data_IF_393432269377
#
_entry.id   IF_393432269377
#
_cell.length_a   1.000
_cell.length_b   1.000
_cell.length_c   1.000
_cell.angle_alpha   90.00
_cell.angle_beta   90.00
_cell.angle_gamma   90.00
#
_symmetry.space_group_name_H-M   'P 1'
#
loop_
_entity.id
_entity.type
_entity.pdbx_description
1 polymer ?
#
# COMPACT_ATOMS: atom_id res chain seq x y z
N UNK A 1 17.31 -8.30 -3.80
CA UNK A 1 17.96 -7.27 -3.24
C UNK A 1 19.29 -6.90 -4.62
N UNK A 2 20.44 -8.28 -4.89
CA UNK A 2 21.24 -8.03 -6.09
C UNK A 2 20.78 -7.68 -7.59
N UNK A 3 19.40 -7.77 -7.89
CA UNK A 3 18.67 -7.87 -8.94
C UNK A 3 18.15 -6.41 -9.24
N UNK A 4 17.56 -5.84 -7.67
CA UNK A 4 16.99 -4.41 -8.01
C UNK A 4 18.17 -3.23 -8.03
N UNK A 5 19.15 -3.26 -7.72
CA UNK A 5 20.52 -2.55 -7.70
C UNK A 5 21.37 -2.55 -9.04
N UNK A 6 20.55 -3.54 -9.55
CA UNK A 6 21.10 -3.54 -10.64
C UNK A 6 20.30 -2.81 -12.52
N UNK A 7 19.55 -3.12 -11.45
CA UNK A 7 18.56 -1.92 -12.27
C UNK A 7 18.28 -0.65 -11.88
N UNK A 8 18.64 -0.40 -10.92
CA UNK A 8 18.97 0.96 -10.35
C UNK A 8 20.29 1.64 -11.20
N UNK A 9 21.24 0.75 -11.10
CA UNK A 9 22.41 0.86 -11.78
C UNK A 9 22.18 1.57 -13.59
N UNK A 10 20.93 0.96 -14.25
CA UNK A 10 20.84 1.07 -15.33
C UNK A 10 19.77 2.23 -15.80
N UNK A 11 18.76 2.64 -14.84
CA UNK A 11 18.03 3.79 -15.07
C UNK A 11 17.99 4.73 -13.94
N UNK A 12 17.69 5.78 -14.63
CA UNK A 12 17.74 7.04 -14.30
C UNK A 12 16.67 7.64 -13.12
N UNK A 13 15.42 6.80 -13.68
CA UNK A 13 13.60 6.95 -13.46
C UNK A 13 13.80 5.10 -12.35
N UNK A 14 12.67 5.26 -11.14
CA UNK A 14 12.61 4.09 -11.01
C UNK A 14 10.99 4.10 -10.18
N UNK A 15 10.12 2.89 -10.39
CA UNK A 15 8.71 2.97 -9.74
C UNK A 15 9.08 1.80 -8.68
N UNK A 16 9.21 2.79 -7.57
CA UNK A 16 9.17 1.99 -6.47
C UNK A 16 8.13 0.55 -6.29
N UNK A 17 6.78 0.52 -6.48
CA UNK A 17 5.94 -0.57 -6.07
C UNK A 17 6.27 -0.94 -7.62
N UNK A 18 6.60 -0.92 -8.32
CA UNK A 18 6.83 -2.22 -9.45
C UNK A 18 8.14 -2.88 -9.16
N UNK A 19 9.09 -2.01 -8.71
CA UNK A 19 10.76 -2.84 -8.22
C UNK A 19 10.84 -3.37 -7.27
N UNK A 20 9.66 -3.56 -5.96
CA UNK A 20 9.70 -3.81 -4.68
C UNK A 20 8.11 -5.12 -4.21
N UNK A 21 7.73 -4.83 -5.67
CA UNK A 21 6.97 -5.78 -6.25
C UNK A 21 7.01 -7.15 -5.32
N UNK A 22 7.98 -8.23 -5.53
CA UNK A 22 8.11 -9.73 -4.98
C UNK A 22 9.23 -9.66 -4.32
N UNK A 23 9.58 -7.87 -3.17
CA UNK A 23 11.05 -8.28 -2.60
C UNK A 23 10.49 -7.99 -1.46
N UNK A 24 10.57 -8.78 -0.16
CA UNK A 24 10.36 -7.72 1.05
C UNK A 24 12.07 -7.33 1.37
N UNK A 25 12.20 -6.21 1.90
CA UNK A 25 12.94 -5.32 2.45
C UNK A 25 12.78 -5.18 3.31
N UNK A 26 13.80 -5.48 4.35
CA UNK A 26 14.29 -5.21 5.86
C UNK A 26 14.45 -3.91 6.39
N UNK A 27 14.55 -2.69 7.44
CA UNK A 27 14.65 -1.70 7.49
C UNK A 27 15.87 -1.57 6.82
N UNK A 28 17.35 -2.48 7.17
CA UNK A 28 18.14 -2.15 6.75
C UNK A 28 18.38 -2.02 5.35
N UNK A 29 17.92 -3.07 4.76
CA UNK A 29 18.11 -3.20 3.21
C UNK A 29 17.05 -1.65 2.11
N UNK A 30 15.94 -1.46 3.10
CA UNK A 30 15.39 0.02 2.89
C UNK A 30 16.12 1.11 2.82
N UNK A 31 16.24 1.18 3.80
CA UNK A 31 17.73 2.16 4.27
C UNK A 31 18.71 2.75 3.45
N UNK A 32 19.21 1.29 2.88
CA UNK A 32 19.94 1.10 1.71
C UNK A 32 20.35 1.40 0.63
N UNK A 33 19.07 0.94 -0.24
CA UNK A 33 18.22 1.22 -1.26
C UNK A 33 17.68 3.10 -1.31
N UNK A 34 17.16 3.40 -0.25
CA UNK A 34 17.06 4.68 -0.22
C UNK A 34 17.86 5.61 -0.22
N UNK A 35 19.39 5.22 0.43
CA UNK A 35 20.38 5.67 0.43
C UNK A 35 21.00 6.26 -1.27
N UNK A 36 21.27 4.59 -1.84
CA UNK A 36 21.17 4.55 -3.05
C UNK A 36 20.56 5.36 -3.90
N UNK A 37 19.35 5.80 -4.17
CA UNK A 37 18.62 6.44 -4.62
C UNK A 37 18.91 7.78 -4.73
N UNK A 38 19.07 7.90 -3.27
CA UNK A 38 19.00 9.98 -2.81
C UNK A 38 20.66 10.24 -3.66
N UNK A 39 21.73 8.98 -3.34
CA UNK A 39 23.31 9.75 -3.41
C UNK A 39 23.53 9.90 -5.08
N UNK A 40 22.34 8.80 -5.42
CA UNK A 40 22.61 8.41 -6.97
C UNK A 40 21.66 9.58 -8.00
N UNK A 41 20.99 10.53 -7.31
CA UNK A 41 20.12 11.23 -8.09
C UNK A 41 19.35 10.38 -8.59
N UNK A 42 18.52 9.71 -8.27
CA UNK A 42 17.32 8.87 -9.16
C UNK A 42 16.24 9.29 -9.21
N UNK A 43 15.61 9.95 -9.51
CA UNK A 43 14.33 9.61 -10.13
C UNK A 43 13.48 8.95 -9.10
N UNK A 44 12.48 9.32 -8.75
CA UNK A 44 11.20 7.91 -8.49
C UNK A 44 9.96 8.53 -9.28
N UNK A 45 8.84 7.68 -10.05
CA UNK A 45 8.61 8.03 -10.91
C UNK A 45 7.28 6.76 -10.34
N UNK A 46 6.04 7.32 -10.73
CA UNK A 46 4.74 5.92 -9.84
C UNK A 46 3.79 5.81 -11.34
N UNK A 47 4.34 4.67 -12.17
CA UNK A 47 3.05 4.56 -13.12
C UNK A 47 1.80 3.73 -12.20
N UNK A 48 0.58 4.24 -12.29
CA UNK A 48 -0.45 3.93 -11.63
C UNK A 48 -1.38 4.06 -12.88
N UNK A 49 -2.94 2.73 -12.19
CA UNK A 49 -4.12 3.12 -13.34
C UNK A 49 -4.96 3.69 -12.98
N UNK A 50 -5.64 4.23 -13.57
CA UNK A 50 -6.63 5.69 -13.26
C UNK A 50 -7.39 4.97 -12.41
N UNK A 51 -7.92 5.78 -11.45
CA UNK A 51 -9.27 5.45 -10.53
C UNK A 51 -10.10 5.73 -10.90
N UNK A 52 -11.42 5.58 -11.91
CA UNK A 52 -12.81 6.23 -12.52
C UNK A 52 -13.33 6.95 -10.91
N UNK A 53 -14.24 7.87 -10.89
CA UNK A 53 -14.85 8.91 -9.57
C UNK A 53 -15.59 7.55 -9.17
N UNK A 54 -14.81 7.34 -7.98
CA UNK A 54 -15.51 6.81 -7.26
C UNK A 54 -16.12 8.19 -5.78
N UNK A 55 -17.51 8.05 -5.43
CA UNK A 55 -18.49 8.92 -4.47
C UNK A 55 -18.67 10.10 -4.49
N UNK A 56 -19.07 10.45 -5.45
CA UNK A 56 -19.64 12.14 -5.41
C UNK A 56 -21.18 12.00 -4.16
N UNK A 57 -21.67 10.87 -3.56
CA UNK A 57 -22.83 10.94 -2.72
C UNK A 57 -22.22 10.19 -1.54
N UNK A 58 -21.02 9.50 -1.13
CA UNK A 58 -21.00 9.16 0.32
C UNK A 58 -20.46 10.37 1.14
N UNK A 59 -20.75 9.92 2.54
CA UNK A 59 -20.14 10.65 4.02
C UNK A 59 -19.36 10.57 4.41
N UNK A 60 -18.40 11.29 4.92
CA UNK A 60 -17.49 11.42 5.07
C UNK A 60 -17.15 10.68 6.26
N UNK A 61 -16.34 9.37 6.65
CA UNK A 61 -16.14 8.83 7.94
C UNK A 61 -15.72 9.53 9.21
N UNK A 62 -16.28 9.41 10.25
CA UNK A 62 -15.74 9.79 11.23
C UNK A 62 -14.64 10.08 11.74
N UNK A 63 -14.12 8.80 11.78
CA UNK A 63 -12.63 8.45 11.66
C UNK A 63 -11.66 8.96 11.53
N UNK A 64 -11.82 9.23 9.96
CA UNK A 64 -10.70 9.94 9.15
C UNK A 64 -10.87 11.42 9.25
N UNK A 65 -12.23 11.85 9.87
CA UNK A 65 -12.38 13.36 10.24
C UNK A 65 -11.74 13.69 11.05
N UNK A 66 -11.93 12.75 12.14
CA UNK A 66 -10.89 13.19 13.31
C UNK A 66 -9.43 13.04 13.41
N UNK A 67 -8.52 12.00 12.50
CA UNK A 67 -7.75 11.68 12.50
C UNK A 67 -6.99 12.96 11.49
N UNK A 68 -7.84 13.41 10.38
CA UNK A 68 -7.44 14.59 9.90
C UNK A 68 -7.47 15.74 10.59
N UNK A 69 -8.80 16.46 11.43
CA UNK A 69 -9.12 16.98 12.48
C UNK A 69 -7.57 17.36 13.13
N UNK A 70 -7.13 16.46 14.00
CA UNK A 70 -6.03 16.43 14.63
C UNK A 70 -4.64 16.75 13.90
N UNK A 71 -4.40 16.23 12.71
CA UNK A 71 -3.31 16.59 11.94
C UNK A 71 -3.65 18.53 11.71
N UNK A 72 -4.44 19.11 11.27
CA UNK A 72 -4.82 20.34 10.73
C UNK A 72 -4.47 20.80 12.03
N UNK A 73 -4.75 20.45 13.14
CA UNK A 73 -4.90 21.58 14.51
C UNK A 73 -3.88 20.65 15.19
N UNK A 74 -2.48 20.38 14.67
CA UNK A 74 -1.17 19.67 15.02
C UNK A 74 -1.43 19.46 16.14
N UNK A 75 -2.73 18.47 16.90
CA UNK A 75 -2.74 17.51 18.29
C UNK A 75 -1.84 16.77 17.97
N UNK A 76 -1.82 16.16 16.59
CA UNK A 76 -0.56 15.02 16.77
C UNK A 76 0.78 15.28 16.80
N UNK A 77 0.82 16.65 16.86
CA UNK A 77 2.28 16.82 17.25
C UNK A 77 2.92 17.58 18.88
N UNK A 78 1.56 17.69 19.60
CA UNK A 78 1.42 18.07 20.53
C UNK A 78 2.40 17.37 21.64
N UNK A 79 3.28 18.68 21.98
CA UNK A 79 4.27 18.40 23.31
C UNK A 79 5.76 17.82 22.48
N UNK A 80 5.63 17.36 21.26
CA UNK A 80 7.42 17.21 20.94
C UNK A 80 8.32 18.30 20.50
N UNK A 81 8.92 18.24 21.26
CA UNK A 81 9.83 19.16 21.27
C UNK A 81 10.61 19.18 20.12
N UNK A 82 11.52 18.27 19.86
CA UNK A 82 12.09 17.46 18.58
C UNK A 82 11.29 18.23 17.09
N UNK A 83 11.87 19.25 16.31
CA UNK A 83 11.85 19.81 15.38
C UNK A 83 11.91 18.89 13.84
N UNK A 84 12.93 18.01 14.45
CA UNK A 84 13.46 16.92 13.26
C UNK A 84 12.47 16.08 13.24
N UNK A 85 11.65 15.70 14.29
CA UNK A 85 11.39 14.56 14.84
C UNK A 85 9.80 15.51 13.95
N UNK A 86 9.24 15.96 14.77
CA UNK A 86 7.74 16.98 13.92
C UNK A 86 8.09 16.92 11.90
N UNK A 87 9.67 17.45 11.28
CA UNK A 87 9.67 17.01 10.37
C UNK A 87 9.86 15.59 9.78
N UNK A 88 9.64 14.55 10.44
CA UNK A 88 9.76 13.37 9.88
C UNK A 88 7.84 13.33 10.07
N UNK A 89 7.89 13.68 11.28
CA UNK A 89 5.92 12.97 11.33
C UNK A 89 5.31 13.52 10.25
N UNK A 90 5.65 14.91 9.94
CA UNK A 90 4.64 15.49 8.63
C UNK A 90 5.14 14.88 7.17
N UNK A 91 6.34 14.58 7.12
CA UNK A 91 6.51 14.27 5.97
C UNK A 91 6.31 12.65 5.67
N UNK A 92 6.46 11.94 6.28
CA UNK A 92 5.62 10.48 6.66
C UNK A 92 4.23 10.52 6.38
N UNK A 93 3.19 11.64 7.18
CA UNK A 93 1.86 11.76 6.74
C UNK A 93 1.81 12.13 5.52
N UNK A 94 2.86 13.26 4.41
CA UNK A 94 2.10 13.62 3.19
C UNK A 94 2.85 11.94 2.67
N UNK A 95 4.10 11.29 2.28
CA UNK A 95 4.16 9.77 1.99
C UNK A 95 2.91 9.65 1.94
N UNK A 96 2.72 9.07 3.04
CA UNK A 96 1.17 8.35 3.50
C UNK A 96 0.09 8.77 2.09
N UNK A 97 -0.37 9.84 1.69
CA UNK A 97 -0.98 10.52 1.28
C UNK A 97 -0.65 10.32 -0.45
N UNK A 98 0.26 10.49 -0.52
CA UNK A 98 0.90 10.16 -2.04
C UNK A 98 1.05 8.63 -1.99
N UNK A 99 0.95 7.99 -1.21
CA UNK A 99 1.38 6.17 -1.41
C UNK A 99 -0.02 5.59 -1.18
N UNK A 100 -0.83 6.16 -0.74
CA UNK A 100 -2.09 5.00 -0.18
C UNK A 100 -2.56 4.28 -1.37
N UNK A 101 -2.99 3.05 -1.30
CA UNK A 101 -3.93 2.50 -2.53
C UNK A 101 -4.78 2.62 -2.61
N UNK A 102 -6.16 2.14 -3.40
CA UNK A 102 -7.11 2.33 -3.43
C UNK A 102 -7.79 0.95 -2.14
N UNK A 103 -8.70 0.68 -1.58
CA UNK A 103 -9.11 0.20 -0.53
C UNK A 103 -8.06 -0.02 0.66
N UNK A 104 -7.53 1.03 0.50
CA UNK A 104 -6.81 0.74 1.84
C UNK A 104 -7.10 2.34 3.14
N UNK A 105 -7.14 1.92 3.85
CA UNK A 105 -7.29 3.18 5.12
C UNK A 105 -6.21 3.74 5.23
N UNK A 106 -6.64 5.58 5.16
CA UNK A 106 -5.33 6.51 5.20
C UNK A 106 -5.02 6.45 6.74
N UNK A 107 -6.18 6.67 7.84
CA UNK A 107 -6.07 6.14 9.07
C UNK A 107 -5.36 5.23 9.71
N UNK A 108 -5.81 3.74 8.60
CA UNK A 108 -4.41 2.98 9.31
C UNK A 108 -2.73 3.20 9.33
N UNK A 109 -2.70 3.72 7.50
CA UNK A 109 -1.21 3.74 7.10
C UNK A 109 -0.51 5.11 7.58
N UNK A 110 -1.27 6.13 8.26
CA UNK A 110 -0.64 6.79 9.00
C UNK A 110 -0.37 6.50 10.47
N UNK A 111 -1.26 5.53 10.95
CA UNK A 111 -1.29 4.75 12.34
C UNK A 111 0.60 4.06 12.38
N UNK A 112 0.64 3.38 10.98
CA UNK A 112 2.00 2.37 10.57
C UNK A 112 3.22 3.50 10.42
N UNK A 113 2.54 4.75 9.96
CA UNK A 113 3.73 5.55 9.40
C UNK A 113 3.99 6.06 10.68
N UNK A 114 3.42 6.39 11.13
CA UNK A 114 3.98 6.86 12.73
C UNK A 114 5.34 5.68 13.31
N UNK A 115 4.86 5.10 13.59
CA UNK A 115 5.86 3.64 13.97
C UNK A 115 7.24 3.79 12.98
N UNK A 116 6.58 3.62 11.43
CA UNK A 116 8.64 3.88 10.96
C UNK A 116 8.69 5.09 11.38
N UNK A 117 8.10 6.28 11.36
CA UNK A 117 9.05 7.30 11.68
C UNK A 117 9.87 7.38 12.90
N UNK A 118 9.44 7.15 13.72
CA UNK A 118 9.71 6.72 15.08
C UNK A 118 11.00 6.04 15.29
N UNK A 119 10.80 4.74 14.52
CA UNK A 119 12.05 3.55 14.40
C UNK A 119 13.08 4.18 13.51
N UNK A 120 12.73 4.95 12.50
CA UNK A 120 13.95 5.67 11.59
C UNK A 120 14.55 6.48 12.27
N UNK A 121 13.72 7.70 12.85
CA UNK A 121 14.17 8.73 13.75
C UNK A 121 15.41 7.97 15.24
N UNK A 122 14.90 6.81 15.66
CA UNK A 122 15.90 6.36 17.01
C UNK A 122 17.10 5.47 16.35
N UNK A 123 16.51 4.65 14.89
CA UNK A 123 17.75 4.09 14.27
C UNK A 123 18.64 4.70 13.62
N UNK A 124 18.37 5.55 12.94
CA UNK A 124 19.14 5.84 11.63
C UNK A 124 19.02 7.01 11.47
N UNK A 125 18.48 8.23 12.16
CA UNK A 125 18.51 9.37 11.40
C UNK A 125 19.74 10.13 11.76
N UNK A 126 20.76 9.99 12.74
CA UNK A 126 22.03 10.31 13.27
C UNK A 126 23.34 9.50 12.35
N UNK A 127 22.70 8.44 12.15
CA UNK A 127 23.45 8.10 10.83
C UNK A 127 23.94 8.32 9.98
N UNK A 128 22.99 8.82 9.17
CA UNK A 128 22.60 9.66 7.62
C UNK A 128 23.53 10.95 7.75
N UNK A 129 24.14 11.81 6.77
CA UNK A 129 24.42 12.94 6.96
C UNK A 129 23.12 14.21 6.68
N UNK A 130 22.87 14.61 7.29
CA UNK A 130 22.20 15.94 7.59
C UNK A 130 21.38 16.68 6.46
N UNK A 131 22.60 16.48 5.50
CA UNK A 131 22.21 17.10 4.23
C UNK A 131 20.95 16.13 3.34
N UNK A 132 20.86 15.30 3.63
CA UNK A 132 20.65 14.10 2.75
C UNK A 132 19.82 13.35 3.24
N UNK A 133 19.15 13.49 4.97
CA UNK A 133 18.57 12.42 5.92
C UNK A 133 17.27 12.95 5.66
N UNK A 134 16.84 13.93 5.26
CA UNK A 134 15.30 14.09 5.30
C UNK A 134 14.97 13.25 3.40
N UNK A 135 15.76 13.49 2.23
CA UNK A 135 15.50 12.63 1.60
C UNK A 135 15.46 11.21 1.10
N UNK A 136 16.64 10.95 2.09
CA UNK A 136 16.69 9.44 2.76
C UNK A 136 15.46 8.84 3.18
N UNK A 137 14.86 9.57 3.42
CA UNK A 137 13.52 9.31 4.76
C UNK A 137 12.23 9.54 3.69
N UNK A 138 12.45 9.88 2.87
CA UNK A 138 11.15 10.00 2.20
C UNK A 138 11.19 8.99 1.21
N UNK A 139 12.18 8.34 0.84
CA UNK A 139 12.37 7.58 0.05
C UNK A 139 12.31 6.13 0.85
N UNK A 140 12.99 5.59 2.57
CA UNK A 140 12.71 5.15 2.58
C UNK A 140 11.28 4.88 3.37
N UNK A 141 10.57 6.17 3.79
CA UNK A 141 9.11 5.93 4.16
C UNK A 141 8.26 5.08 2.93
N UNK A 142 8.35 5.41 2.21
CA UNK A 142 7.60 4.95 0.80
C UNK A 142 7.74 4.05 0.54
N UNK A 143 9.33 3.59 0.62
CA UNK A 143 9.33 1.58 0.88
C UNK A 143 8.59 1.01 1.43
N UNK A 144 8.83 1.28 2.57
CA UNK A 144 8.11 0.77 4.17
C UNK A 144 6.60 0.99 3.76
N UNK A 145 6.01 2.11 3.45
CA UNK A 145 4.62 2.07 3.31
C UNK A 145 4.15 1.31 1.78
N UNK A 146 4.53 0.86 1.39
CA UNK A 146 4.23 0.09 -0.09
C UNK A 146 4.30 -1.20 0.32
N UNK A 147 5.21 -1.45 1.15
CA UNK A 147 5.35 -2.78 1.43
C UNK A 147 4.51 -3.43 2.34
N UNK A 148 3.41 -2.27 3.13
CA UNK A 148 2.31 -2.95 4.25
C UNK A 148 1.17 -3.30 3.41
N UNK A 149 1.45 -2.21 2.38
CA UNK A 149 0.01 -2.37 1.54
C UNK A 149 0.03 -3.16 0.69
N UNK A 150 1.46 -3.67 0.07
CA UNK A 150 1.32 -4.62 -0.86
C UNK A 150 1.49 -6.32 -0.32
N UNK A 151 1.24 -6.23 1.02
CA UNK A 151 1.35 -7.59 2.14
C UNK A 151 -0.13 -7.77 2.03
N UNK A 152 -0.32 -6.70 2.32
CA UNK A 152 -1.81 -7.37 3.05
C UNK A 152 -2.82 -7.68 1.49
N UNK A 153 -2.54 -6.78 0.34
CA UNK A 153 -2.77 -6.96 -0.29
C UNK A 153 -2.88 -8.60 -1.35
N UNK A 154 -1.37 -8.78 -1.42
CA UNK A 154 -0.94 -10.23 -1.44
C UNK A 154 -1.84 -11.15 -0.30
N UNK A 155 -1.86 -11.42 0.35
CA UNK A 155 -2.62 -12.06 1.69
C UNK A 155 -4.25 -12.38 1.07
N UNK A 156 -4.51 -11.05 1.15
CA UNK A 156 -5.92 -11.09 0.33
C UNK A 156 -6.43 -12.34 -1.11
N UNK A 157 -5.17 -11.79 -1.49
CA UNK A 157 -4.92 -12.64 -3.25
C UNK A 157 -5.06 -13.70 -2.12
N UNK A 158 -4.06 -13.98 -1.89
CA UNK A 158 -3.67 -15.64 -1.90
C UNK A 158 -4.73 -16.37 -1.16
N UNK A 159 -5.07 -15.90 0.03
CA UNK A 159 -6.51 -16.23 0.54
C UNK A 159 -7.76 -16.26 -0.40
N UNK A 160 -7.98 -15.77 -1.31
CA UNK A 160 -9.13 -15.68 -2.29
C UNK A 160 -9.22 -16.91 -3.26
N UNK A 161 -7.65 -16.82 -3.77
CA UNK A 161 -7.17 -17.80 -4.98
C UNK A 161 -7.10 -19.36 -3.96
N UNK A 162 -6.93 -19.30 -2.64
CA UNK A 162 -6.70 -21.12 -2.10
C UNK A 162 -7.93 -21.52 -2.27
N UNK A 163 -9.00 -20.98 -1.77
CA UNK A 163 -10.19 -21.25 -1.82
C UNK A 163 -11.11 -21.61 -3.26
N UNK A 164 -10.66 -20.71 -4.08
CA UNK A 164 -10.87 -21.58 -5.56
C UNK A 164 -10.64 -22.20 -6.46
N UNK A 165 -8.83 -22.22 -5.79
CA UNK A 165 -8.42 -23.74 -6.22
C UNK A 165 -9.17 -24.94 -5.54
N UNK A 166 -9.20 -24.82 -4.31
CA UNK A 166 -10.07 -26.19 -3.52
C UNK A 166 -11.09 -26.05 -4.10
N UNK A 167 -12.44 -25.31 -4.19
CA UNK A 167 -13.50 -25.69 -5.05
C UNK A 167 -13.39 -26.08 -5.98
N UNK A 168 -11.97 -25.65 -7.24
CA UNK A 168 -12.07 -26.59 -8.76
C UNK A 168 -11.57 -27.69 -8.20
N UNK A 169 -10.90 -28.17 -7.57
CA UNK A 169 -10.63 -29.51 -7.09
C UNK A 169 -12.09 -30.52 -6.52
N UNK A 170 -12.83 -29.94 -5.68
CA UNK A 170 -13.97 -30.35 -5.44
C UNK A 170 -14.72 -30.86 -6.58
N UNK A 171 -15.03 -29.89 -7.16
CA UNK A 171 -15.66 -29.48 -8.76
C UNK A 171 -15.22 -30.61 -9.73
N UNK A 172 -13.93 -30.79 -9.31
CA UNK A 172 -13.85 -32.44 -10.62
C UNK A 172 -13.77 -33.94 -9.84
N UNK A 173 -13.56 -33.34 -8.62
CA UNK A 173 -13.62 -34.63 -7.39
C UNK A 173 -15.14 -35.17 -7.95
N UNK A 174 -16.14 -34.48 -8.06
CA UNK A 174 -17.73 -34.67 -8.06
C UNK A 174 -17.93 -34.93 -9.56
N UNK A 175 -17.06 -34.66 -10.63
CA UNK A 175 -16.97 -35.38 -11.87
C UNK A 175 -16.56 -36.73 -11.73
N UNK A 176 -16.05 -37.52 -10.97
CA UNK A 176 -15.63 -38.64 -10.54
C UNK A 176 -14.19 -38.96 -11.24
N UNK A 177 -12.98 -37.57 -11.20
CA UNK A 177 -11.53 -37.56 -11.52
C UNK A 177 -10.89 -38.17 -10.47
N UNK A 178 -9.85 -38.67 -10.50
CA UNK A 178 -9.26 -38.81 -9.29
C UNK A 178 -8.06 -38.22 -8.93
N UNK A 179 -8.16 -38.31 -7.89
CA UNK A 179 -7.75 -36.90 -6.76
C UNK A 179 -6.22 -36.91 -7.55
N UNK A 180 -5.25 -37.90 -7.96
CA UNK A 180 -4.09 -37.81 -8.32
C UNK A 180 -3.68 -37.02 -9.56
N UNK A 181 -4.95 -37.42 -10.60
CA UNK A 181 -5.13 -37.21 -11.57
C UNK A 181 -5.15 -35.52 -11.46
N UNK A 182 -6.33 -34.80 -10.55
CA UNK A 182 -6.49 -33.70 -10.64
C UNK A 182 -5.18 -32.53 -9.95
N UNK A 183 -4.56 -33.19 -9.10
CA UNK A 183 -3.11 -32.55 -8.10
C UNK A 183 -1.80 -32.68 -9.33
N UNK A 184 -1.86 -33.45 -10.20
CA UNK A 184 -1.02 -33.44 -11.84
C UNK A 184 -1.07 -32.23 -12.57
N UNK A 185 -2.48 -32.42 -12.90
CA UNK A 185 -3.26 -31.33 -14.07
C UNK A 185 -2.73 -29.80 -13.59
N UNK A 186 -3.08 -29.65 -12.33
CA UNK A 186 -3.02 -28.32 -11.51
C UNK A 186 -1.50 -28.34 -11.06
N UNK A 187 -0.30 -28.96 -10.99
CA UNK A 187 0.49 -29.16 -10.70
C UNK A 187 0.64 -28.58 -9.16
N UNK A 188 -0.06 -29.02 -8.20
CA UNK A 188 -0.35 -29.40 -6.67
C UNK A 188 0.20 -30.71 -5.97
N UNK A 189 1.15 -30.33 -4.95
CA UNK A 189 2.18 -31.27 -4.10
C UNK A 189 0.48 -31.72 -3.28
N UNK A 190 0.58 -33.14 -3.01
CA UNK A 190 -0.61 -33.70 -2.09
C UNK A 190 -0.49 -32.75 -0.26
N UNK A 191 0.86 -32.64 -0.49
CA UNK A 191 0.84 -31.33 1.10
C UNK A 191 0.27 -30.31 0.92
N UNK A 192 0.12 -29.90 0.11
CA UNK A 192 -0.61 -28.64 -0.19
C UNK A 192 -1.99 -28.75 -0.07
N UNK A 193 -2.39 -29.89 -1.03
CA UNK A 193 -4.01 -30.07 -0.98
C UNK A 193 -4.25 -30.09 0.00
N UNK A 194 -3.73 -31.31 1.22
CA UNK A 194 -4.19 -31.24 2.84
C UNK A 194 -4.15 -30.39 3.44
N UNK A 195 -3.48 -29.39 3.35
CA UNK A 195 -3.38 -28.03 3.69
C UNK A 195 -4.89 -26.82 3.18
N UNK A 196 -4.82 -27.15 1.84
CA UNK A 196 -6.24 -26.63 1.37
C UNK A 196 -7.76 -27.27 2.17
N UNK A 197 -7.73 -28.31 2.13
CA UNK A 197 -8.36 -29.45 2.81
C UNK A 197 -9.25 -29.12 4.03
N UNK A 198 -7.90 -28.87 5.37
CA UNK A 198 -8.00 -28.80 6.39
C UNK A 198 -8.44 -27.23 6.68
N UNK A 199 -7.95 -26.42 5.88
CA UNK A 199 -8.41 -25.15 6.06
C UNK A 199 -10.02 -25.02 5.54
N UNK A 200 -10.39 -25.78 4.53
CA UNK A 200 -11.73 -24.82 3.70
C UNK A 200 -12.64 -26.23 3.60
N UNK A 201 -12.36 -27.48 4.35
CA UNK A 201 -13.50 -29.01 4.21
C UNK A 201 -14.95 -28.39 4.69
N UNK A 202 -15.23 -27.13 6.03
CA UNK A 202 -16.08 -26.92 5.90
C UNK A 202 -17.20 -25.82 5.24
N UNK A 203 -16.45 -25.12 4.07
CA UNK A 203 -16.80 -24.17 3.33
C UNK A 203 -18.11 -24.98 2.42
N UNK A 204 -18.97 -24.41 2.39
CA UNK A 204 -20.19 -24.75 1.25
C UNK A 204 -19.29 -24.30 -0.02
N UNK A 205 -19.48 -25.15 -1.06
CA UNK A 205 -18.82 -25.28 -2.13
C UNK A 205 -20.10 -25.03 -2.87
N UNK A 206 -20.29 -24.54 -3.84
CA UNK A 206 -21.38 -24.60 -5.33
C UNK A 206 -20.55 -25.11 -6.43
N UNK A 207 -20.60 -25.84 -6.40
CA UNK A 207 -20.23 -27.06 -7.93
C UNK A 207 -20.72 -26.23 -9.45
N UNK A 208 -21.85 -25.66 -9.00
CA UNK A 208 -22.36 -25.08 -10.50
C UNK A 208 -21.60 -23.90 -10.80
N UNK A 209 -21.09 -22.94 -10.24
CA UNK A 209 -19.93 -21.86 -9.98
C UNK A 209 -19.54 -21.76 -10.87
N UNK A 210 -18.88 -20.97 -12.06
CA UNK A 210 -17.83 -20.81 -12.88
C UNK A 210 -16.60 -19.99 -12.25
N UNK A 211 -15.57 -21.35 -11.44
CA UNK A 211 -14.76 -20.83 -10.65
C UNK A 211 -13.30 -20.50 -11.28
N UNK A 212 -12.97 -20.97 -12.73
CA UNK A 212 -12.66 -20.43 -14.13
C UNK A 212 -12.43 -18.64 -14.13
N UNK A 213 -13.72 -18.40 -14.55
CA UNK A 213 -13.91 -17.06 -14.31
C UNK A 213 -13.90 -16.17 -13.24
N UNK A 214 -14.32 -16.46 -12.10
CA UNK A 214 -14.15 -16.03 -10.69
C UNK A 214 -12.39 -15.72 -10.71
N UNK A 215 -11.58 -16.70 -11.00
CA UNK A 215 -10.06 -17.08 -10.54
C UNK A 215 -9.47 -15.82 -11.16
N UNK A 216 -10.08 -15.48 -12.61
CA UNK A 216 -9.76 -14.48 -13.87
C UNK A 216 -10.04 -13.10 -13.26
N UNK A 217 -11.43 -12.90 -12.86
CA UNK A 217 -11.61 -11.72 -12.10
C UNK A 217 -10.91 -11.27 -10.79
N UNK A 218 -10.69 -12.17 -9.92
CA UNK A 218 -10.00 -12.04 -8.94
C UNK A 218 -8.34 -11.34 -9.55
N UNK A 219 -7.68 -11.93 -10.44
CA UNK A 219 -6.74 -11.98 -10.63
C UNK A 219 -6.47 -10.25 -10.75
N UNK A 220 -7.50 -9.75 -12.45
CA UNK A 220 -7.79 -8.57 -12.83
C UNK A 220 -7.52 -7.49 -11.56
N UNK A 221 -9.09 -7.84 -10.38
CA UNK A 221 -8.64 -7.15 -8.89
C UNK A 221 -7.12 -7.14 -8.60
N UNK A 222 -7.42 -8.31 -8.37
CA UNK A 222 -5.85 -8.00 -7.47
C UNK A 222 -4.49 -6.79 -8.29
N UNK A 223 -4.50 -7.31 -9.80
CA UNK A 223 -3.22 -6.83 -10.28
C UNK A 223 -3.59 -4.95 -10.59
N UNK A 224 -5.14 -4.69 -10.54
CA UNK A 224 -5.82 -2.91 -10.20
C UNK A 224 -5.39 -2.48 -8.85
N UNK A 225 -5.65 -3.76 -8.03
CA UNK A 225 -5.58 -2.74 -6.52
C UNK A 225 -4.24 -2.63 -6.09
N UNK A 226 -2.84 -3.63 -6.60
CA UNK A 226 -1.85 -3.28 -6.61
C UNK A 226 -0.94 -2.32 -7.40
N UNK A 227 -1.31 -1.66 -8.63
CA UNK A 227 -1.16 -0.88 -9.60
C UNK A 227 -2.24 0.49 -9.47
N UNK A 228 -3.07 0.66 -8.59
CA UNK A 228 -4.14 1.75 -8.07
C UNK A 228 -3.30 2.56 -6.75
N UNK A 229 -3.41 4.23 -7.29
CA UNK A 229 -3.35 4.57 -5.84
C UNK A 229 -5.01 5.79 -5.77
N UNK A 230 -4.91 5.89 -5.02
CA UNK A 230 -6.08 6.76 -4.23
C UNK A 230 -5.88 7.85 -5.25
N UNK A 231 -5.34 8.82 -5.08
CA UNK A 231 -4.99 10.07 -5.24
C UNK A 231 -3.60 9.92 -6.44
N UNK A 232 -3.95 10.87 -7.54
CA UNK A 232 -3.06 11.92 -8.70
C UNK A 232 -2.24 12.48 -7.56
N UNK A 233 -1.07 13.15 -8.42
CA UNK A 233 -0.53 14.41 -7.78
C UNK A 233 -1.21 15.41 -7.59
N UNK A 234 -2.20 15.98 -7.85
CA UNK A 234 -2.74 17.22 -7.87
C UNK A 234 -3.56 16.98 -6.64
N UNK A 235 -4.65 15.71 -6.04
CA UNK A 235 -5.02 15.64 -5.25
C UNK A 235 -4.45 15.22 -3.88
N UNK A 236 -2.69 14.28 -4.63
CA UNK A 236 -2.11 14.44 -2.90
C UNK A 236 -1.66 16.01 -2.60
N UNK A 237 -1.50 16.71 -3.42
CA UNK A 237 -0.43 17.71 -3.30
C UNK A 237 -1.64 18.86 -2.80
N UNK A 238 -2.81 19.18 -2.67
CA UNK A 238 -4.22 19.53 -2.31
C UNK A 238 -4.16 19.30 -0.85
N UNK A 239 -4.36 18.17 -0.51
CA UNK A 239 -4.72 17.70 0.93
C UNK A 239 -3.41 18.02 1.76
N UNK A 240 -2.31 17.66 1.38
CA UNK A 240 -0.87 17.80 2.06
C UNK A 240 -0.80 19.70 2.33
N UNK A 241 -1.04 20.56 1.40
CA UNK A 241 -1.66 21.86 1.59
C UNK A 241 -2.57 22.05 2.37
N UNK A 242 -3.87 21.81 2.58
CA UNK A 242 -4.65 21.76 3.42
C UNK A 242 -4.48 21.35 5.31
N UNK A 243 -3.54 20.17 4.87
CA UNK A 243 -3.12 19.89 6.50
C UNK A 243 -1.81 20.69 6.93
N UNK A 244 -1.53 21.64 5.74
CA UNK A 244 -0.55 22.29 6.50
C UNK A 244 0.86 21.02 6.42
N UNK A 245 1.09 20.49 6.07
CA UNK A 245 2.00 19.34 6.41
C UNK A 245 3.56 20.05 5.81
N UNK A 246 3.54 20.85 4.86
CA UNK A 246 4.69 21.73 4.56
C UNK A 246 5.38 22.92 5.63
N UNK A 247 4.31 22.99 6.56
CA UNK A 247 4.83 24.14 7.31
C UNK A 247 4.47 25.51 6.82
N UNK A 248 3.47 25.72 5.82
CA UNK A 248 3.04 26.85 5.31
C UNK A 248 1.99 27.10 5.41
N UNK A 249 1.21 28.07 5.91
CA UNK A 249 -0.14 28.21 6.31
C UNK A 249 -0.93 27.90 4.73
N UNK A 250 -2.49 26.89 4.44
CA UNK A 250 -2.84 27.29 3.54
C UNK A 250 -3.88 28.41 3.39
N UNK A 251 -3.93 28.99 1.79
CA UNK A 251 -4.73 29.96 1.18
C UNK A 251 -5.38 29.37 0.37
N UNK A 252 -6.78 28.29 0.80
CA UNK A 252 -7.85 27.62 0.20
C UNK A 252 -9.04 28.19 -0.23
N UNK A 253 -9.25 29.57 0.28
CA UNK A 253 -10.22 30.59 -0.44
C UNK A 253 -10.20 29.79 -2.10
N UNK A 254 -11.27 28.93 -2.27
CA UNK A 254 -11.29 28.76 -3.63
C UNK A 254 -11.92 26.36 -3.80
N UNK A 255 -11.04 26.16 -2.78
CA UNK A 255 -10.68 24.90 -3.03
C UNK A 255 -11.18 23.84 -2.40
N UNK A 256 -12.33 24.48 -1.48
CA UNK A 256 -12.88 23.99 -0.29
C UNK A 256 -13.74 22.72 -0.71
N UNK A 257 -14.61 22.78 -2.06
CA UNK A 257 -15.44 21.75 -2.57
C UNK A 257 -14.25 20.52 -3.30
N UNK A 258 -13.41 21.15 -3.34
CA UNK A 258 -12.65 19.73 -4.33
C UNK A 258 -11.89 18.95 -2.87
N UNK A 259 -11.53 19.21 -1.53
CA UNK A 259 -11.21 19.23 -0.38
C UNK A 259 -12.22 18.08 -0.04
N UNK A 260 -13.70 18.75 0.11
CA UNK A 260 -14.78 17.80 0.45
C UNK A 260 -14.80 16.16 -0.71
N UNK A 261 -14.70 16.73 -1.95
CA UNK A 261 -14.95 15.55 -2.79
C UNK A 261 -13.74 14.91 -2.58
N UNK A 262 -12.68 15.06 -2.42
CA UNK A 262 -11.20 14.18 -2.04
C UNK A 262 -11.80 13.45 -0.86
N UNK A 263 -12.05 13.92 0.15
CA UNK A 263 -12.41 13.60 1.74
C UNK A 263 -13.48 12.21 1.48
N UNK A 264 -14.46 12.53 0.68
CA UNK A 264 -15.33 11.98 -0.01
C UNK A 264 -14.70 10.52 -0.06
N UNK A 265 -13.78 10.73 -0.92
CA UNK A 265 -13.57 9.62 -1.54
C UNK A 265 -12.41 8.24 -0.93
N UNK A 266 -11.64 9.26 0.24
CA UNK A 266 -10.76 8.30 1.25
C UNK A 266 -11.93 7.64 1.89
N UNK A 267 -13.25 8.19 2.29
CA UNK A 267 -14.03 7.60 3.70
C UNK A 267 -14.85 6.73 3.10
N UNK A 268 -14.93 5.94 1.62
CA UNK A 268 -14.83 4.94 1.07
C UNK A 268 -14.86 3.97 1.67
N UNK A 269 -13.12 3.57 2.05
CA UNK A 269 -12.24 2.85 2.24
C UNK A 269 -11.84 3.03 3.68
N UNK A 270 -12.65 3.58 4.32
CA UNK A 270 -12.15 3.66 5.62
C UNK A 270 -13.45 2.63 6.46
N UNK A 271 -13.21 1.12 6.48
CA UNK A 271 -13.74 0.21 7.20
C UNK A 271 -13.96 0.36 8.71
#
# INVERSE_FOLDING_TARGET
>A
MLELLKKLDKKDSIDLNKEIKDISLDENNALFISRYIVENSKSIIREAYEVQNIGEEREISENLLFTLEEIKEKRNIEGIEDINLVQLINRGISKAIENIKVEFSLSDLIAETNLIVIEFYNKFFNTIDKKYVFSVFDVYVSIMQLQVQNKKIKEEYYNSMGILLYAMIQKELALKKSLDTILSEKNISKEYYNLLENHYENYEIDLDQDYEKKASEISKEFEFLYNSFLFDYIDSALLIDYLELSGVKSNLKGDEKEIINLLKRISEFEI
#
